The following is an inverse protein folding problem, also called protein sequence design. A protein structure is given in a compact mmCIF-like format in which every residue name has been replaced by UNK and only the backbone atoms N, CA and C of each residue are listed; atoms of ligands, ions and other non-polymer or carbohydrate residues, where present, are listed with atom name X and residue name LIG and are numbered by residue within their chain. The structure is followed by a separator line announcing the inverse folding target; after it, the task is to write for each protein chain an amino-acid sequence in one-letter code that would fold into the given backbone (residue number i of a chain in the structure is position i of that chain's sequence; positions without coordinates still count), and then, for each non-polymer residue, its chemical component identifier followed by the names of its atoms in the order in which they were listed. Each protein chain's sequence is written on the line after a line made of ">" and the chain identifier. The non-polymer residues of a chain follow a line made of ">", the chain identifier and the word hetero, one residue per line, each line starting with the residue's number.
data_IF_558146898538
#
_entry.id   IF_558146898538
#
_cell.length_a   1.000
_cell.length_b   1.000
_cell.length_c   1.000
_cell.angle_alpha   90.00
_cell.angle_beta   90.00
_cell.angle_gamma   90.00
#
_symmetry.space_group_name_H-M   'P 1'
#
loop_
_entity.id
_entity.type
_entity.pdbx_description
1 polymer ?
#
# COMPACT_ATOMS: atom_id res chain seq x y z
N UNK A 1 14.34 8.13 -13.31
CA UNK A 1 13.23 9.67 -14.23
C UNK A 1 13.64 9.25 -15.43
N UNK A 2 12.83 9.01 -16.51
CA UNK A 2 13.03 9.13 -18.15
C UNK A 2 13.84 10.57 -18.19
N UNK A 3 14.81 9.81 -19.01
CA UNK A 3 15.43 11.20 -19.94
C UNK A 3 15.04 11.83 -21.16
N UNK A 4 15.06 12.68 -21.92
CA UNK A 4 13.78 13.10 -22.87
C UNK A 4 14.41 12.57 -24.16
N UNK A 5 15.65 11.72 -24.18
CA UNK A 5 15.58 10.88 -25.38
C UNK A 5 15.26 9.74 -25.16
N UNK A 6 15.03 9.23 -24.23
CA UNK A 6 14.36 7.76 -23.47
C UNK A 6 12.63 8.36 -23.84
N UNK A 7 12.06 9.52 -23.63
CA UNK A 7 10.93 9.49 -24.21
C UNK A 7 10.43 10.06 -25.28
N UNK A 8 11.63 10.69 -26.39
CA UNK A 8 11.79 10.15 -27.81
C UNK A 8 11.31 8.81 -28.46
N UNK A 9 12.55 7.77 -28.12
CA UNK A 9 12.75 6.57 -28.38
C UNK A 9 10.91 5.78 -27.94
N UNK A 10 10.80 5.93 -26.63
CA UNK A 10 9.38 5.40 -26.41
C UNK A 10 8.25 5.99 -27.10
N UNK A 11 7.99 7.15 -27.29
CA UNK A 11 7.55 7.75 -28.37
C UNK A 11 7.15 6.74 -29.91
N UNK A 12 8.12 6.91 -30.17
CA UNK A 12 8.32 6.27 -31.59
C UNK A 12 7.84 4.89 -31.80
N UNK A 13 8.21 4.26 -30.90
CA UNK A 13 7.79 2.57 -30.40
C UNK A 13 6.37 2.88 -30.51
N UNK A 14 5.79 3.30 -29.48
CA UNK A 14 4.50 3.30 -29.05
C UNK A 14 3.36 3.76 -30.56
N UNK A 15 4.06 4.99 -31.24
CA UNK A 15 3.31 5.24 -32.18
C UNK A 15 3.01 4.23 -32.97
N UNK A 16 3.99 3.26 -33.16
CA UNK A 16 3.70 2.73 -34.00
C UNK A 16 3.07 0.94 -33.69
N UNK A 17 2.53 1.38 -32.95
CA UNK A 17 1.26 0.44 -32.14
C UNK A 17 1.85 -1.27 -31.15
N UNK A 18 3.67 -0.98 -31.05
CA UNK A 18 4.09 -1.39 -30.47
C UNK A 18 4.63 -1.26 -29.04
N UNK A 19 4.93 -2.43 -28.17
CA UNK A 19 4.85 -2.56 -26.77
C UNK A 19 6.51 -2.23 -26.35
N UNK A 20 6.40 -1.01 -25.16
CA UNK A 20 7.29 -0.97 -24.42
C UNK A 20 7.53 -1.04 -22.81
N UNK A 21 9.02 -1.30 -22.36
CA UNK A 21 8.49 -1.83 -21.12
C UNK A 21 9.39 -0.56 -20.29
N UNK A 22 9.06 0.08 -19.52
CA UNK A 22 9.82 1.84 -19.00
C UNK A 22 9.51 1.91 -17.10
N UNK A 23 10.65 1.81 -16.94
CA UNK A 23 10.75 2.56 -15.35
C UNK A 23 9.72 3.45 -15.10
N UNK A 24 9.02 2.80 -13.45
CA UNK A 24 7.94 3.83 -13.16
C UNK A 24 8.05 4.00 -11.30
N UNK A 25 7.38 4.80 -11.35
CA UNK A 25 7.74 4.97 -9.51
C UNK A 25 7.20 3.94 -8.47
N UNK A 26 6.60 2.69 -9.24
CA UNK A 26 6.03 1.50 -8.77
C UNK A 26 6.85 0.31 -9.21
N UNK A 27 6.74 0.24 -10.40
CA UNK A 27 7.55 -0.99 -10.87
C UNK A 27 7.58 -0.73 -12.50
N UNK A 28 8.59 -1.30 -13.10
CA UNK A 28 8.48 -1.62 -14.84
C UNK A 28 7.33 -2.23 -15.04
N UNK A 29 6.69 -0.95 -15.77
CA UNK A 29 5.67 -1.03 -16.67
C UNK A 29 5.92 -1.21 -18.03
N UNK A 30 5.11 -2.41 -18.54
CA UNK A 30 4.55 -2.65 -19.98
C UNK A 30 3.49 -2.11 -20.18
N UNK A 31 3.90 -1.02 -21.47
CA UNK A 31 3.26 -0.22 -22.07
C UNK A 31 2.75 -0.40 -23.33
N UNK A 32 1.47 -0.16 -23.64
CA UNK A 32 1.13 -0.50 -25.31
C UNK A 32 0.20 0.93 -25.49
N UNK A 33 0.01 1.17 -26.12
CA UNK A 33 -1.01 2.69 -26.65
C UNK A 33 -2.33 2.35 -26.74
N UNK A 34 -3.79 2.88 -25.97
CA UNK A 34 -4.91 2.77 -25.47
C UNK A 34 -5.89 2.76 -26.55
N UNK A 35 -5.28 1.80 -27.65
CA UNK A 35 -6.15 1.03 -28.72
C UNK A 35 -6.43 -0.15 -29.02
N UNK A 36 -7.54 -0.72 -29.78
CA UNK A 36 -8.15 -2.11 -30.06
C UNK A 36 -7.15 -3.52 -30.04
N UNK A 37 -5.70 -2.66 -30.86
CA UNK A 37 -4.54 -3.43 -31.27
C UNK A 37 -3.78 -3.32 -30.15
N UNK A 38 -3.49 -2.09 -29.79
CA UNK A 38 -2.51 -2.09 -28.83
C UNK A 38 -3.07 -3.50 -27.35
N UNK A 39 -4.44 -3.30 -26.74
CA UNK A 39 -4.90 -3.92 -25.55
C UNK A 39 -4.65 -5.86 -26.42
N UNK A 40 -5.09 -5.90 -27.80
CA UNK A 40 -4.77 -7.31 -27.97
C UNK A 40 -2.93 -7.87 -28.03
N UNK A 41 -2.19 -6.47 -28.46
CA UNK A 41 -1.00 -6.64 -28.43
C UNK A 41 -0.82 -7.44 -26.79
N UNK A 42 -1.37 -6.57 -25.92
CA UNK A 42 -0.95 -6.51 -24.48
C UNK A 42 -0.96 -7.93 -24.10
N UNK A 43 -2.50 -7.99 -24.69
CA UNK A 43 -2.97 -9.36 -23.77
C UNK A 43 -2.09 -11.03 -24.34
N UNK A 44 -1.98 -10.36 -25.74
CA UNK A 44 -0.88 -11.78 -26.25
C UNK A 44 0.41 -11.95 -24.86
N UNK A 45 1.31 -10.91 -25.36
CA UNK A 45 2.32 -10.73 -24.57
C UNK A 45 2.07 -10.92 -23.48
N UNK A 46 0.98 -11.18 -22.56
CA UNK A 46 0.88 -11.24 -21.03
C UNK A 46 0.56 -12.75 -21.00
N UNK A 47 -0.04 -13.52 -22.26
CA UNK A 47 -0.74 -14.59 -21.77
C UNK A 47 -1.95 -15.03 -20.93
N UNK A 48 -2.84 -13.29 -20.95
CA UNK A 48 -3.44 -13.22 -20.09
C UNK A 48 -4.96 -13.88 -20.53
N UNK A 49 -4.90 -15.29 -19.40
CA UNK A 49 -6.39 -15.39 -19.33
C UNK A 49 -7.59 -14.94 -18.96
N UNK A 50 -8.97 -14.73 -19.58
CA UNK A 50 -10.04 -14.36 -19.06
C UNK A 50 -9.76 -12.60 -19.74
N UNK A 51 -11.55 -11.94 -19.02
CA UNK A 51 -11.93 -10.68 -19.28
C UNK A 51 -10.88 -9.56 -18.37
N UNK A 52 -10.07 -9.68 -17.56
CA UNK A 52 -9.81 -8.98 -16.56
C UNK A 52 -8.89 -7.55 -17.38
N UNK A 53 -9.58 -6.17 -17.15
CA UNK A 53 -8.99 -5.46 -17.47
C UNK A 53 -8.00 -4.95 -17.10
N UNK A 54 -7.18 -3.85 -17.90
CA UNK A 54 -5.93 -3.55 -18.17
C UNK A 54 -5.94 -1.91 -17.01
N UNK A 55 -4.94 -1.18 -16.47
CA UNK A 55 -5.55 -0.03 -16.02
C UNK A 55 -4.62 0.72 -17.15
N UNK A 56 -5.41 2.30 -17.68
CA UNK A 56 -5.55 3.05 -18.35
C UNK A 56 -4.81 4.12 -17.64
N UNK A 57 -3.49 4.34 -18.06
CA UNK A 57 -2.65 5.55 -17.72
C UNK A 57 -2.93 7.22 -18.72
N UNK A 58 -3.13 8.34 -17.78
CA UNK A 58 -3.28 9.36 -18.33
C UNK A 58 -2.67 10.58 -17.83
N UNK A 59 -2.01 11.86 -18.75
CA UNK A 59 -1.25 12.85 -18.41
C UNK A 59 -1.74 13.13 -17.35
N UNK A 60 -3.00 13.25 -17.63
CA UNK A 60 -3.97 14.39 -16.67
C UNK A 60 -5.51 14.31 -16.93
N UNK A 61 -5.90 15.45 -15.74
CA UNK A 61 -7.67 15.38 -15.51
C UNK A 61 -8.13 15.73 -17.29
N UNK A 62 -7.39 16.76 -18.26
CA UNK A 62 -7.92 16.98 -19.34
C UNK A 62 -8.29 15.58 -20.31
N UNK A 63 -7.66 14.98 -20.72
CA UNK A 63 -7.16 13.64 -21.35
C UNK A 63 -8.51 12.78 -20.69
N UNK A 64 -8.11 12.79 -19.00
CA UNK A 64 -9.20 11.51 -18.16
C UNK A 64 -10.87 11.66 -18.52
N UNK A 65 -11.23 13.47 -18.86
CA UNK A 65 -12.91 13.84 -18.56
C UNK A 65 -12.84 13.25 -19.68
N UNK A 66 -12.35 12.66 -20.96
CA UNK A 66 -12.81 12.22 -22.23
C UNK A 66 -13.02 11.17 -21.93
N UNK A 67 -12.56 10.27 -21.01
CA UNK A 67 -13.07 8.57 -20.93
C UNK A 67 -13.29 8.59 -19.91
N UNK A 68 -13.83 8.78 -19.07
CA UNK A 68 -14.83 8.76 -17.31
C UNK A 68 -15.92 9.14 -17.54
N UNK A 69 -16.56 8.83 -16.89
CA UNK A 69 -17.94 9.78 -17.05
C UNK A 69 -17.60 9.98 -14.98
N UNK A 70 -18.11 11.40 -14.18
CA UNK A 70 -18.46 11.17 -12.71
C UNK A 70 -19.57 11.45 -13.06
N UNK A 71 -20.20 10.78 -11.58
CA UNK A 71 -21.86 10.33 -11.46
C UNK A 71 -21.54 11.17 -10.38
N UNK A 72 -21.10 11.62 -9.48
CA UNK A 72 -21.24 11.77 -8.19
C UNK A 72 -19.77 12.43 -6.91
N UNK A 73 -19.90 12.73 -6.26
CA UNK A 73 -18.98 14.47 -5.13
C UNK A 73 -17.64 13.19 -4.72
N UNK A 74 -17.92 12.01 -4.68
CA UNK A 74 -16.89 11.31 -4.20
C UNK A 74 -15.89 10.91 -5.24
N UNK A 75 -16.27 10.71 -6.07
CA UNK A 75 -15.65 10.25 -7.50
C UNK A 75 -14.58 11.74 -7.91
N UNK A 76 -15.33 12.69 -7.90
CA UNK A 76 -14.81 14.25 -7.90
C UNK A 76 -13.93 14.73 -6.95
N UNK A 77 -13.95 13.78 -5.96
CA UNK A 77 -13.05 14.26 -5.02
C UNK A 77 -11.83 13.47 -5.31
N UNK A 78 -12.13 11.83 -4.91
CA UNK A 78 -10.89 10.98 -5.71
C UNK A 78 -10.18 11.19 -6.52
N UNK A 79 -10.88 11.86 -7.81
CA UNK A 79 -10.02 12.27 -9.13
C UNK A 79 -9.09 13.62 -8.52
N UNK A 80 -9.34 14.53 -7.70
CA UNK A 80 -9.08 15.43 -7.05
C UNK A 80 -7.85 15.93 -6.84
N UNK A 81 -7.95 14.25 -5.74
CA UNK A 81 -7.36 14.72 -4.74
C UNK A 81 -6.47 13.23 -4.29
N UNK A 82 -6.45 11.97 -4.96
CA UNK A 82 -6.23 11.03 -5.62
C UNK A 82 -5.02 11.03 -6.59
N UNK A 83 -5.49 11.75 -7.85
CA UNK A 83 -4.59 11.89 -8.93
C UNK A 83 -3.85 13.34 -9.11
N UNK A 84 -2.91 13.59 -9.89
CA UNK A 84 -1.78 11.93 -9.90
C UNK A 84 -1.54 11.91 -8.38
N UNK A 85 -0.95 10.31 -8.58
CA UNK A 85 -0.23 9.19 -7.52
C UNK A 85 -0.46 8.23 -7.76
N UNK A 86 -0.39 7.23 -6.31
CA UNK A 86 -0.10 5.74 -6.46
C UNK A 86 -1.05 5.14 -6.46
N UNK A 87 -2.31 5.68 -6.74
CA UNK A 87 -3.63 5.14 -6.63
C UNK A 87 -4.24 4.80 -8.04
N UNK A 88 -4.96 3.82 -8.44
CA UNK A 88 -5.70 2.96 -9.78
C UNK A 88 -6.97 3.23 -9.19
N UNK A 89 -7.67 4.33 -9.94
CA UNK A 89 -9.58 4.15 -9.73
C UNK A 89 -10.55 3.55 -10.48
N UNK A 90 -11.04 2.66 -9.94
CA UNK A 90 -12.00 2.23 -11.44
C UNK A 90 -13.17 3.12 -11.18
N UNK A 91 -13.62 3.35 -12.19
CA UNK A 91 -14.86 4.59 -12.44
C UNK A 91 -15.64 4.25 -13.46
N UNK A 92 -16.86 4.79 -13.37
CA UNK A 92 -17.61 4.02 -14.71
C UNK A 92 -16.93 5.22 -16.28
N UNK A 93 -17.14 4.36 -17.25
CA UNK A 93 -16.57 4.72 -18.64
C UNK A 93 -17.14 5.24 -19.29
N UNK A 94 -16.91 6.36 -19.80
CA UNK A 94 -17.74 7.05 -20.75
C UNK A 94 -18.35 6.21 -22.28
N UNK A 95 -17.32 5.25 -22.63
CA UNK A 95 -17.58 4.01 -23.80
C UNK A 95 -18.72 3.31 -23.48
N UNK A 96 -19.28 3.04 -24.59
CA UNK A 96 -20.66 2.44 -24.72
C UNK A 96 -20.00 0.31 -24.43
N UNK A 97 -18.57 0.60 -24.90
CA UNK A 97 -18.17 -0.58 -24.80
C UNK A 97 -17.94 -1.71 -23.47
N UNK A 98 -17.77 -0.46 -22.59
CA UNK A 98 -17.18 -0.76 -21.34
C UNK A 98 -18.14 0.08 -20.54
N UNK A 99 -17.89 -0.80 -19.57
CA UNK A 99 -18.88 -0.36 -17.97
C UNK A 99 -18.56 0.52 -17.08
N UNK A 100 -16.70 -0.17 -17.10
CA UNK A 100 -15.87 0.37 -15.99
C UNK A 100 -14.58 0.73 -16.59
N UNK A 101 -13.79 1.21 -15.80
CA UNK A 101 -12.55 1.46 -16.33
C UNK A 101 -11.62 1.57 -15.10
N UNK A 102 -10.15 1.22 -15.20
CA UNK A 102 -9.30 1.39 -13.90
C UNK A 102 -8.33 2.76 -14.38
N UNK A 103 -8.60 3.46 -14.00
CA UNK A 103 -7.64 4.86 -14.45
C UNK A 103 -6.69 5.25 -13.51
N UNK A 104 -5.41 6.18 -14.10
CA UNK A 104 -4.70 6.65 -13.11
C UNK A 104 -3.96 7.41 -13.86
N UNK A 105 -2.95 8.76 -12.85
CA UNK A 105 -2.51 9.56 -13.49
C UNK A 105 -1.43 9.48 -12.36
N UNK A 106 0.01 8.82 -12.95
CA UNK A 106 1.32 8.91 -12.21
C UNK A 106 1.79 10.22 -12.19
N UNK A 107 2.63 10.15 -10.87
CA UNK A 107 3.54 11.01 -10.29
C UNK A 107 4.49 11.80 -11.19
N UNK A 108 5.14 10.89 -11.91
CA UNK A 108 6.49 10.75 -12.76
C UNK A 108 5.46 11.88 -13.98
N UNK A 109 6.92 13.04 -13.71
CA UNK A 109 6.41 13.71 -14.68
C UNK A 109 6.84 13.34 -16.41
N UNK A 110 8.19 12.78 -16.57
CA UNK A 110 8.21 12.31 -17.27
C UNK A 110 7.48 11.10 -18.34
N UNK A 111 6.71 10.25 -17.26
CA UNK A 111 6.00 9.04 -17.80
C UNK A 111 4.31 10.08 -18.19
N UNK A 112 4.00 10.90 -17.77
CA UNK A 112 3.35 12.17 -18.21
C UNK A 112 3.45 13.02 -19.52
N UNK A 113 4.58 13.38 -19.70
CA UNK A 113 5.25 13.44 -20.99
C UNK A 113 5.24 12.86 -21.91
N UNK A 114 5.72 11.67 -21.83
CA UNK A 114 4.98 10.64 -23.10
C UNK A 114 3.36 10.37 -23.11
N UNK A 115 3.04 10.44 -22.05
CA UNK A 115 1.38 10.17 -21.98
C UNK A 115 0.96 11.32 -23.09
N UNK A 116 1.51 12.36 -23.00
CA UNK A 116 0.70 13.75 -23.31
C UNK A 116 1.12 13.56 -24.55
N UNK A 117 2.29 13.40 -25.25
CA UNK A 117 2.79 12.99 -26.89
C UNK A 117 1.99 11.91 -26.96
N UNK A 118 1.54 10.59 -26.66
CA UNK A 118 1.45 9.46 -27.40
C UNK A 118 0.04 9.27 -27.44
N UNK A 119 -0.84 10.21 -26.51
CA UNK A 119 -1.82 9.85 -26.28
C UNK A 119 -2.20 8.66 -24.95
N UNK A 120 -3.29 8.47 -24.42
CA UNK A 120 -3.32 7.12 -23.23
C UNK A 120 -2.78 6.04 -23.41
N UNK A 121 -2.19 5.41 -22.28
CA UNK A 121 -1.40 4.18 -22.63
C UNK A 121 -2.38 3.12 -21.87
N UNK A 122 -2.26 1.71 -22.34
CA UNK A 122 -2.52 0.58 -21.53
C UNK A 122 -1.42 0.21 -20.86
N UNK A 123 -1.61 -0.22 -19.04
CA UNK A 123 -0.32 -0.56 -18.21
C UNK A 123 -0.65 -1.53 -17.72
N UNK A 124 0.22 -2.45 -17.62
CA UNK A 124 0.12 -4.07 -16.83
C UNK A 124 2.34 -3.69 -16.29
N UNK A 125 2.28 -4.36 -15.28
CA UNK A 125 3.84 -4.53 -14.62
C UNK A 125 4.11 -5.59 -15.82
N UNK A 126 5.98 -5.56 -15.89
CA UNK A 126 6.34 -6.31 -16.61
C UNK A 126 6.64 -7.78 -15.91
N UNK A 127 5.95 -8.77 -15.58
CA UNK A 127 5.69 -9.87 -15.26
C UNK A 127 4.99 -11.36 -16.19
N UNK A 128 5.68 -12.15 -16.31
CA UNK A 128 4.34 -12.93 -16.45
C UNK A 128 3.58 -13.12 -15.90
N UNK A 129 2.01 -13.50 -16.08
CA UNK A 129 1.00 -14.19 -15.51
C UNK A 129 1.03 -15.01 -14.54
N UNK A 130 0.77 -14.43 -13.52
CA UNK A 130 0.68 -15.44 -12.15
C UNK A 130 2.25 -15.46 -11.33
N UNK A 131 2.83 -14.74 -11.72
CA UNK A 131 4.78 -14.83 -11.00
C UNK A 131 4.79 -13.56 -10.91
N UNK A 132 4.80 -13.65 -9.30
CA UNK A 132 5.67 -12.62 -8.84
C UNK A 132 6.93 -12.09 -9.12
N UNK A 133 7.27 -11.22 -9.14
CA UNK A 133 8.49 -10.73 -9.63
C UNK A 133 9.36 -11.03 -8.27
N UNK A 134 10.13 -11.97 -8.61
CA UNK A 134 11.19 -12.35 -7.00
C UNK A 134 12.27 -11.84 -7.32
N UNK A 135 12.79 -11.18 -8.55
CA UNK A 135 13.63 -10.19 -8.16
C UNK A 135 13.54 -8.51 -9.19
N UNK A 136 12.91 -7.79 -8.64
CA UNK A 136 12.89 -6.55 -9.27
C UNK A 136 13.81 -5.56 -10.48
N UNK A 137 14.84 -6.45 -10.42
CA UNK A 137 16.47 -6.28 -11.35
C UNK A 137 15.79 -7.02 -12.53
N UNK A 138 15.66 -8.30 -12.38
CA UNK A 138 15.35 -8.87 -13.35
C UNK A 138 14.22 -9.03 -14.74
N UNK A 139 13.85 -8.55 -15.67
CA UNK A 139 12.82 -9.04 -16.48
C UNK A 139 13.12 -10.17 -17.04
N UNK A 140 11.72 -11.03 -17.30
CA UNK A 140 11.60 -12.30 -17.67
C UNK A 140 11.69 -12.25 -19.04
N UNK A 141 13.17 -13.06 -19.61
CA UNK A 141 13.46 -13.47 -21.18
C UNK A 141 12.64 -13.40 -21.89
N UNK A 142 11.37 -14.06 -21.98
CA UNK A 142 10.66 -14.44 -22.74
C UNK A 142 9.59 -12.91 -22.70
N UNK A 143 9.55 -12.14 -21.60
CA UNK A 143 8.85 -10.92 -22.22
C UNK A 143 9.89 -9.97 -22.48
N UNK A 144 11.36 -9.78 -22.53
CA UNK A 144 11.94 -8.98 -23.46
C UNK A 144 12.21 -9.13 -25.25
N UNK A 145 11.91 -10.49 -25.30
CA UNK A 145 11.92 -10.80 -26.94
C UNK A 145 10.62 -10.61 -27.23
N UNK A 146 9.45 -10.27 -26.37
CA UNK A 146 8.46 -9.61 -26.71
C UNK A 146 8.01 -8.05 -27.00
N UNK A 147 8.83 -6.91 -26.72
CA UNK A 147 8.84 -6.04 -26.30
C UNK A 147 9.88 -5.59 -27.38
N UNK A 148 9.55 -4.10 -28.07
CA UNK A 148 10.27 -3.35 -28.66
C UNK A 148 11.41 -2.42 -28.38
N UNK A 149 11.37 -2.18 -27.24
CA UNK A 149 12.12 -1.21 -25.97
C UNK A 149 11.96 -1.48 -24.70
N UNK A 150 13.22 -1.34 -24.07
CA UNK A 150 13.52 -1.47 -22.63
C UNK A 150 13.85 -0.16 -22.35
N UNK A 151 13.10 0.55 -21.68
CA UNK A 151 14.58 2.11 -20.66
C UNK A 151 14.99 1.31 -19.23
N UNK A 152 15.77 1.19 -19.12
CA UNK A 152 16.31 1.36 -17.99
C UNK A 152 16.69 2.42 -16.87
N UNK A 153 16.01 2.56 -15.71
CA UNK A 153 16.81 3.32 -14.60
C UNK A 153 17.92 3.15 -13.94
N UNK A 154 18.93 3.30 -14.45
CA UNK A 154 20.44 3.14 -13.77
C UNK A 154 20.58 3.74 -11.79
N UNK A 155 19.11 4.31 -11.43
CA UNK A 155 19.00 4.42 -10.30
C UNK A 155 18.09 3.80 -9.34
N UNK A 156 17.34 3.06 -10.19
CA UNK A 156 16.13 1.81 -9.59
C UNK A 156 17.07 0.27 -9.11
N UNK A 157 18.48 0.57 -9.88
CA UNK A 157 19.05 -0.63 -9.06
C UNK A 157 19.49 -0.71 -8.18
N UNK A 158 19.71 0.36 -7.75
CA UNK A 158 20.46 0.68 -6.07
C UNK A 158 19.22 0.79 -5.11
N UNK A 159 18.24 0.82 -5.19
CA UNK A 159 17.12 1.05 -4.13
C UNK A 159 16.46 -0.89 -3.91
N UNK A 160 17.44 -2.01 -2.94
CA UNK A 160 17.29 -2.51 -2.59
C UNK A 160 15.92 -3.55 -1.89
N UNK A 161 14.82 -2.70 -2.34
CA UNK A 161 13.66 -2.70 -1.52
C UNK A 161 12.33 -3.35 -2.81
N UNK A 162 11.94 -4.00 -2.60
CA UNK A 162 10.65 -4.90 -3.60
C UNK A 162 9.69 -3.52 -3.91
N UNK A 163 9.25 -3.06 -5.46
CA UNK A 163 9.03 -2.71 -6.10
C UNK A 163 7.36 -2.33 -5.40
N UNK A 164 6.60 -1.54 -5.35
CA UNK A 164 4.76 -1.74 -4.95
C UNK A 164 3.80 -1.24 -5.69
N UNK A 165 2.91 -2.14 -6.31
CA UNK A 165 2.44 -1.42 -7.21
C UNK A 165 1.15 -0.27 -6.67
N UNK A 166 0.58 0.58 -7.27
CA UNK A 166 -0.20 1.30 -7.20
C UNK A 166 -1.74 0.59 -6.34
N UNK A 167 -2.25 0.90 -5.09
CA UNK A 167 -3.09 0.78 -4.57
C UNK A 167 -4.65 1.05 -5.68
N UNK A 168 -5.50 0.16 -5.96
CA UNK A 168 -6.79 -0.19 -6.68
C UNK A 168 -7.91 0.10 -5.83
N UNK A 169 -8.48 1.19 -6.05
CA UNK A 169 -9.72 1.68 -5.57
C UNK A 169 -11.04 1.23 -6.61
N UNK A 170 -12.14 0.70 -6.11
CA UNK A 170 -13.15 0.64 -6.49
C UNK A 170 -14.20 1.84 -6.33
N UNK A 171 -14.61 2.85 -6.94
CA UNK A 171 -14.65 3.91 -6.66
C UNK A 171 -16.57 4.28 -7.68
N UNK A 172 -16.75 2.90 -8.07
CA UNK A 172 -18.18 3.30 -9.18
C UNK A 172 -19.68 3.30 -8.38
N UNK A 173 -19.47 2.68 -7.07
CA UNK A 173 -20.56 3.06 -6.44
C UNK A 173 -20.46 4.40 -5.73
N UNK A 174 -21.31 5.23 -5.35
CA UNK A 174 -21.19 6.62 -4.58
C UNK A 174 -21.23 5.99 -3.30
N UNK A 175 -21.73 4.93 -2.12
CA UNK A 175 -21.96 4.71 -1.18
C UNK A 175 -20.43 4.20 -0.32
N UNK A 176 -19.35 3.43 -0.98
CA UNK A 176 -18.42 2.80 -0.75
C UNK A 176 -17.37 3.28 -1.38
N UNK A 177 -16.55 3.29 -0.99
CA UNK A 177 -14.61 3.24 -1.51
C UNK A 177 -14.40 1.77 -1.32
N UNK A 178 -14.33 1.25 -2.23
CA UNK A 178 -14.01 -0.55 -2.06
C UNK A 178 -12.28 -0.63 -2.33
N UNK A 179 -11.37 -1.20 -1.92
CA UNK A 179 -10.46 -1.65 -2.42
C UNK A 179 -9.96 -2.87 -2.51
N UNK A 180 -9.64 -2.97 -3.50
CA UNK A 180 -9.35 -4.21 -4.61
C UNK A 180 -7.96 -4.78 -4.59
N UNK A 181 -6.94 -4.18 -4.12
CA UNK A 181 -5.47 -4.65 -4.19
C UNK A 181 -5.15 -3.38 -3.45
N UNK A 182 -3.78 -3.81 -2.49
CA UNK A 182 -3.22 -3.27 -1.47
C UNK A 182 -1.90 -2.37 -2.13
N UNK A 183 -1.41 -1.02 -1.94
CA UNK A 183 -0.16 -1.09 -2.62
C UNK A 183 0.52 0.25 -2.58
N UNK A 184 0.62 0.87 -2.77
CA UNK A 184 1.78 1.99 -2.75
C UNK A 184 1.26 2.93 -2.11
N UNK A 185 -0.23 3.26 -2.19
CA UNK A 185 -0.81 4.47 -1.29
C UNK A 185 -1.74 3.74 -0.26
N UNK A 186 -1.59 4.55 1.18
CA UNK A 186 -1.79 3.54 2.56
C UNK A 186 -3.40 3.89 2.40
N UNK A 187 -4.05 2.74 3.15
CA UNK A 187 -5.38 2.75 3.12
C UNK A 187 -5.96 4.26 3.96
N UNK A 188 -5.43 4.83 5.07
CA UNK A 188 -5.63 5.68 5.70
C UNK A 188 -4.83 6.94 5.42
N UNK A 189 -4.04 7.41 4.48
CA UNK A 189 -4.12 8.26 3.40
C UNK A 189 -5.02 8.42 2.74
N UNK A 190 -5.38 7.19 2.17
CA UNK A 190 -6.91 7.48 1.04
C UNK A 190 -7.95 7.74 2.01
N UNK A 191 -7.91 7.27 3.27
CA UNK A 191 -9.23 7.42 4.32
C UNK A 191 -9.29 8.87 4.27
N UNK A 192 -7.90 9.56 5.25
CA UNK A 192 -8.20 10.81 5.03
C UNK A 192 -8.14 11.73 4.17
N UNK A 193 -7.82 11.64 2.87
CA UNK A 193 -7.85 12.46 1.51
C UNK A 193 -9.45 12.79 0.94
N UNK A 194 -10.07 11.38 1.45
CA UNK A 194 -11.48 11.40 0.63
C UNK A 194 -12.85 11.60 2.50
N UNK A 195 -11.96 11.58 3.57
CA UNK A 195 -12.94 11.91 4.16
C UNK A 195 -13.87 10.88 4.68
N UNK A 196 -13.34 9.39 3.83
CA UNK A 196 -14.35 8.11 4.22
C UNK A 196 -13.48 7.27 3.87
N UNK A 197 -13.50 6.04 5.27
CA UNK A 197 -13.10 4.75 5.30
C UNK A 197 -12.86 4.11 4.27
N UNK A 198 -12.11 3.73 3.83
CA UNK A 198 -12.18 2.42 2.82
C UNK A 198 -12.49 1.04 3.42
N UNK A 199 -13.01 0.22 2.36
CA UNK A 199 -13.26 -0.99 3.02
C UNK A 199 -12.46 -1.83 1.72
N UNK A 200 -12.12 -3.15 3.00
CA UNK A 200 -11.41 -3.91 2.16
C UNK A 200 -12.04 -5.22 1.52
N UNK A 201 -11.59 -5.51 0.20
CA UNK A 201 -12.47 -6.09 -0.39
C UNK A 201 -11.90 -7.77 0.00
N UNK A 202 -12.92 -8.76 0.46
CA UNK A 202 -12.28 -10.18 0.64
C UNK A 202 -11.74 -10.77 -0.61
N UNK A 203 -10.63 -11.39 -0.65
CA UNK A 203 -9.78 -12.22 0.65
C UNK A 203 -8.76 -10.92 1.87
N UNK A 204 -8.94 -10.04 0.94
CA UNK A 204 -7.93 -9.01 1.69
C UNK A 204 -8.11 -8.58 3.59
N UNK A 205 -6.71 -8.82 4.28
CA UNK A 205 -6.26 -8.76 5.40
C UNK A 205 -5.81 -7.21 5.85
N UNK A 206 -5.80 -7.33 6.82
CA UNK A 206 -4.80 -6.45 7.56
C UNK A 206 -3.22 -7.13 8.05
N UNK A 207 -2.58 -6.38 8.17
CA UNK A 207 -0.97 -6.31 9.07
C UNK A 207 -0.68 -5.14 9.66
N UNK A 208 -0.62 -5.51 11.02
CA UNK A 208 -0.16 -4.38 11.73
C UNK A 208 0.88 -4.58 13.04
N UNK A 209 1.71 -3.79 12.88
CA UNK A 209 2.72 -3.96 13.70
C UNK A 209 2.94 -2.87 14.63
N UNK A 210 3.39 -3.94 15.76
CA UNK A 210 3.79 -2.54 17.10
C UNK A 210 5.22 -2.18 17.01
N UNK A 211 5.69 -0.95 17.54
CA UNK A 211 7.24 -1.09 17.44
C UNK A 211 7.02 0.04 18.78
N UNK A 212 8.22 -0.59 19.54
CA UNK A 212 8.91 0.02 20.75
C UNK A 212 10.42 -0.24 20.59
N UNK A 213 11.10 0.59 21.55
CA UNK A 213 12.52 0.51 21.83
C UNK A 213 13.20 -0.99 21.94
N UNK A 214 12.92 -2.30 22.93
CA UNK A 214 13.81 -3.07 22.82
C UNK A 214 12.66 -4.27 22.44
N UNK A 215 11.41 -4.18 21.90
CA UNK A 215 10.29 -5.36 21.80
C UNK A 215 10.22 -6.84 22.95
N UNK A 216 10.59 -5.93 23.91
CA UNK A 216 10.55 -7.03 25.39
C UNK A 216 9.31 -6.25 26.39
N UNK A 217 8.95 -5.09 26.40
CA UNK A 217 7.39 -4.71 27.15
C UNK A 217 5.85 -4.42 25.94
N UNK A 218 6.74 -2.67 25.81
CA UNK A 218 5.31 -2.01 25.47
C UNK A 218 4.97 -2.62 23.98
N UNK A 219 5.66 -2.99 22.88
CA UNK A 219 5.16 -3.89 21.97
C UNK A 219 4.89 -5.14 22.00
N UNK A 220 5.36 -5.87 22.52
CA UNK A 220 4.82 -7.45 22.60
C UNK A 220 3.33 -7.27 23.34
N UNK A 221 3.40 -6.80 24.43
CA UNK A 221 2.32 -6.20 25.54
C UNK A 221 0.84 -6.16 24.17
N UNK A 222 1.17 -4.97 23.57
CA UNK A 222 0.09 -4.06 22.30
C UNK A 222 -0.64 -4.88 21.65
N UNK A 223 0.39 -5.84 20.98
CA UNK A 223 0.09 -6.99 19.97
C UNK A 223 -0.66 -7.95 20.73
N UNK A 224 -0.32 -8.54 21.93
CA UNK A 224 -1.43 -9.62 22.58
C UNK A 224 -2.40 -9.29 22.82
N UNK A 225 -2.80 -8.48 23.48
CA UNK A 225 -3.61 -7.29 24.25
C UNK A 225 -4.95 -7.20 22.73
N UNK A 226 -4.03 -6.15 21.40
CA UNK A 226 -4.81 -6.12 20.32
C UNK A 226 -5.19 -7.66 19.70
N UNK A 227 -4.57 -8.23 19.37
CA UNK A 227 -5.30 -9.40 19.17
C UNK A 227 -5.96 -10.49 19.87
N UNK A 228 -5.98 -10.28 21.11
CA UNK A 228 -7.37 -10.78 22.05
C UNK A 228 -8.43 -9.72 21.93
N UNK A 229 -7.94 -8.63 21.53
CA UNK A 229 -9.38 -7.71 21.79
C UNK A 229 -9.85 -8.20 20.08
N UNK A 230 -9.87 -7.84 18.98
CA UNK A 230 -10.32 -8.35 17.33
C UNK A 230 -9.30 -8.88 16.68
N UNK A 231 -8.58 -9.71 17.04
CA UNK A 231 -7.24 -10.38 15.77
C UNK A 231 -8.52 -11.43 15.23
N UNK A 232 -8.46 -11.89 14.24
CA UNK A 232 -9.22 -12.76 13.38
C UNK A 232 -8.49 -12.91 12.17
N UNK A 233 -8.92 -13.98 11.33
CA UNK A 233 -8.60 -14.53 9.96
C UNK A 233 -8.23 -13.13 9.29
N UNK A 234 -8.66 -12.50 9.31
CA UNK A 234 -8.04 -11.39 8.19
C UNK A 234 -7.41 -10.04 8.97
N UNK A 235 -6.80 -10.59 10.44
CA UNK A 235 -6.01 -9.72 10.85
C UNK A 235 -4.14 -10.37 11.30
N UNK A 236 -3.80 -10.26 10.84
CA UNK A 236 -2.44 -10.45 11.39
C UNK A 236 -1.45 -9.15 12.31
N UNK A 237 -1.48 -9.80 13.47
CA UNK A 237 -0.37 -8.84 14.37
C UNK A 237 0.95 -8.91 14.41
N UNK A 238 2.03 -8.39 14.21
CA UNK A 238 3.46 -8.88 14.97
C UNK A 238 4.03 -7.25 15.80
N UNK A 239 4.80 -7.69 16.52
CA UNK A 239 5.58 -6.66 17.08
C UNK A 239 7.37 -6.66 17.12
N UNK A 240 7.90 -5.49 16.64
CA UNK A 240 9.17 -5.47 16.79
C UNK A 240 9.97 -4.14 17.77
N UNK A 241 11.39 -4.29 17.09
CA UNK A 241 12.00 -3.02 18.24
C UNK A 241 13.25 -2.24 17.14
N UNK A 242 13.36 -1.18 17.80
CA UNK A 242 14.36 -0.56 17.10
C UNK A 242 15.60 -0.43 17.30
N UNK A 243 15.85 -1.32 18.85
CA UNK A 243 16.88 -1.10 19.33
C UNK A 243 16.95 -2.55 20.36
N UNK A 244 16.92 -3.76 19.72
CA UNK A 244 16.61 -5.20 19.92
C UNK A 244 18.02 -6.06 20.47
N UNK A 245 17.88 -6.44 21.43
CA UNK A 245 18.77 -7.10 21.89
C UNK A 245 18.37 -8.62 21.18
N UNK A 246 19.21 -9.46 20.22
CA UNK A 246 18.47 -9.97 19.18
C UNK A 246 17.83 -11.48 19.88
N UNK A 247 16.41 -11.77 19.95
CA UNK A 247 16.22 -12.99 20.36
C UNK A 247 15.81 -12.86 21.97
N UNK A 248 15.61 -11.90 22.38
CA UNK A 248 15.63 -11.43 24.10
C UNK A 248 14.17 -11.58 24.44
N UNK A 249 13.50 -12.91 25.47
CA UNK A 249 12.60 -12.97 25.84
C UNK A 249 12.07 -11.53 26.02
N UNK A 250 10.62 -11.63 26.57
CA UNK A 250 9.78 -10.67 26.80
C UNK A 250 10.45 -9.95 28.48
N UNK A 251 10.05 -9.13 28.98
CA UNK A 251 10.42 -8.45 30.27
C UNK A 251 9.41 -9.53 30.81
N UNK A 252 9.87 -10.12 32.02
CA UNK A 252 9.47 -10.59 33.39
C UNK A 252 8.25 -10.45 33.42
N UNK A 253 8.45 -8.51 34.35
CA UNK A 253 7.42 -8.10 34.51
C UNK A 253 6.31 -7.86 33.69
N UNK A 254 6.41 -7.55 32.05
CA UNK A 254 5.64 -7.30 31.03
C UNK A 254 5.05 -8.77 30.99
N UNK A 255 5.27 -9.96 31.15
CA UNK A 255 4.70 -10.91 30.86
C UNK A 255 3.31 -11.55 32.29
N UNK A 256 4.15 -10.85 33.30
CA UNK A 256 3.41 -11.26 34.56
C UNK A 256 2.12 -10.32 34.50
N UNK A 257 2.46 -9.13 34.16
CA UNK A 257 0.87 -8.31 33.85
C UNK A 257 -0.25 -8.89 32.99
N UNK A 258 0.16 -9.49 31.93
CA UNK A 258 -0.15 -10.10 30.70
C UNK A 258 -0.89 -11.45 31.39
N UNK A 259 -0.20 -12.52 32.08
CA UNK A 259 -0.66 -13.56 32.78
C UNK A 259 -2.26 -12.80 34.05
N UNK A 260 -1.98 -11.64 34.29
CA UNK A 260 -2.50 -11.46 35.27
C UNK A 260 -4.46 -10.63 34.27
N UNK A 261 -4.40 -10.71 32.88
CA UNK A 261 -5.44 -10.50 32.42
C UNK A 261 -5.56 -11.56 31.80
N UNK A 262 -5.34 -12.72 31.88
CA UNK A 262 -5.62 -13.87 31.09
C UNK A 262 -4.90 -14.13 29.88
N UNK A 263 -3.92 -13.02 29.39
CA UNK A 263 -2.60 -13.32 27.87
C UNK A 263 -1.43 -14.01 28.46
N UNK A 264 -0.80 -14.07 27.78
CA UNK A 264 0.75 -15.05 27.75
C UNK A 264 1.64 -14.34 26.46
N UNK A 265 3.12 -13.76 27.44
CA UNK A 265 4.19 -13.33 26.07
C UNK A 265 5.30 -14.41 26.42
N UNK A 266 4.43 -15.98 26.87
CA UNK A 266 5.15 -17.00 26.94
C UNK A 266 5.49 -17.25 24.61
N UNK A 267 6.67 -17.81 25.34
CA UNK A 267 7.57 -17.88 23.16
C UNK A 267 7.44 -16.56 22.99
N UNK A 268 7.49 -15.74 23.50
CA UNK A 268 7.54 -13.91 22.20
C UNK A 268 9.45 -13.94 22.41
N UNK A 269 9.84 -13.63 21.33
CA UNK A 269 11.46 -13.32 21.15
C UNK A 269 11.40 -11.90 20.48
N UNK A 270 12.17 -11.13 21.11
CA UNK A 270 12.08 -9.98 20.33
C UNK A 270 12.98 -9.47 19.28
N UNK A 271 12.48 -9.07 18.42
CA UNK A 271 12.76 -8.85 16.41
C UNK A 271 13.02 -7.66 16.31
N UNK A 272 13.98 -7.28 15.73
CA UNK A 272 14.85 -6.13 15.07
C UNK A 272 14.01 -5.55 14.09
N UNK A 273 13.19 -4.79 14.09
CA UNK A 273 12.56 -3.68 13.06
C UNK A 273 13.55 -4.08 11.46
N UNK A 274 13.12 -4.44 10.54
CA UNK A 274 13.78 -4.38 9.14
C UNK A 274 12.70 -3.82 7.83
N UNK A 275 13.53 -4.10 7.05
CA UNK A 275 12.36 -3.50 5.78
C UNK A 275 11.07 -4.96 5.09
N UNK A 276 11.55 -5.74 5.85
CA UNK A 276 10.41 -6.68 5.09
C UNK A 276 9.69 -6.41 6.56
N UNK A 277 9.28 -6.12 7.54
CA UNK A 277 8.56 -5.61 8.47
C UNK A 277 7.50 -5.13 7.90
N UNK A 278 8.13 -3.66 7.60
CA UNK A 278 7.73 -2.74 7.34
C UNK A 278 7.06 -2.78 6.08
N UNK A 279 7.49 -3.81 5.21
CA UNK A 279 6.90 -4.29 3.49
C UNK A 279 5.44 -4.99 4.51
N UNK A 280 5.38 -5.99 5.05
CA UNK A 280 4.42 -6.82 5.33
C UNK A 280 3.11 -5.74 5.87
N UNK A 281 3.38 -4.62 7.02
CA UNK A 281 2.27 -3.84 7.26
C UNK A 281 1.66 -3.12 6.75
N UNK A 282 0.67 -2.85 6.94
CA UNK A 282 -0.22 -1.85 6.33
C UNK A 282 -0.86 -0.88 7.43
N UNK A 283 0.10 -0.73 8.83
CA UNK A 283 -0.02 -0.22 9.54
C UNK A 283 0.98 -0.31 10.83
N UNK A 284 1.58 0.85 10.92
CA UNK A 284 2.96 0.62 11.87
C UNK A 284 2.48 1.32 13.30
N UNK A 285 2.32 0.93 14.26
CA UNK A 285 1.87 1.78 15.38
C UNK A 285 3.30 2.13 16.71
N UNK A 286 3.76 3.00 16.87
CA UNK A 286 4.60 3.26 17.23
C UNK A 286 4.28 3.99 18.63
N UNK A 287 4.67 3.62 19.80
CA UNK A 287 4.91 3.72 21.54
C UNK A 287 5.62 5.89 21.74
N UNK A 288 6.37 6.00 20.94
CA UNK A 288 6.86 7.43 21.45
C UNK A 288 7.02 8.28 19.74
N UNK A 289 6.98 9.46 20.14
CA UNK A 289 7.63 10.47 19.25
C UNK A 289 9.51 10.60 18.56
N UNK A 290 9.82 9.51 19.37
CA UNK A 290 11.25 9.21 18.93
C UNK A 290 11.47 8.27 17.87
N UNK A 291 10.40 7.24 18.49
CA UNK A 291 10.49 6.09 17.57
C UNK A 291 9.45 6.16 16.46
N UNK A 292 8.70 7.09 15.97
CA UNK A 292 8.14 7.75 14.72
C UNK A 292 9.51 8.46 14.08
N UNK A 293 10.20 9.11 14.57
CA UNK A 293 11.19 9.98 13.78
C UNK A 293 12.13 9.07 13.20
N UNK A 294 12.72 8.08 14.28
CA UNK A 294 13.56 6.87 13.37
C UNK A 294 13.38 6.24 12.45
N UNK A 295 12.03 5.85 12.67
CA UNK A 295 11.41 4.97 11.63
C UNK A 295 11.30 5.66 10.07
N UNK A 296 11.17 7.26 10.28
CA UNK A 296 10.94 7.88 9.28
C UNK A 296 11.91 8.59 8.49
N UNK A 297 13.33 8.64 9.12
CA UNK A 297 14.36 8.86 8.61
C UNK A 297 14.94 7.23 8.09
N UNK A 298 14.94 6.72 8.89
CA UNK A 298 15.77 5.06 8.53
C UNK A 298 15.05 4.99 7.16
N UNK A 299 13.78 4.64 7.27
CA UNK A 299 12.58 4.21 6.14
C UNK A 299 11.44 4.93 6.27
N UNK A 300 12.11 5.98 4.68
CA UNK A 300 11.10 7.39 4.50
C UNK A 300 9.88 6.44 3.62
N UNK A 301 9.70 5.65 3.55
CA UNK A 301 8.64 4.72 2.61
C UNK A 301 7.54 4.26 3.28
N UNK A 302 7.78 3.99 4.77
CA UNK A 302 7.16 3.61 6.00
C UNK A 302 6.02 4.92 6.39
N UNK A 303 6.50 5.82 5.92
CA UNK A 303 6.24 7.52 6.62
C UNK A 303 4.53 7.39 6.59
N UNK A 304 4.11 6.83 5.62
CA UNK A 304 2.72 6.92 5.09
C UNK A 304 1.35 5.82 6.11
N UNK A 305 2.30 5.11 6.50
CA UNK A 305 1.86 3.63 7.31
C UNK A 305 2.08 4.18 8.78
N UNK A 306 2.86 4.80 8.94
CA UNK A 306 3.71 4.60 10.71
C UNK A 306 2.69 5.79 11.24
N UNK A 307 2.26 5.54 12.56
CA UNK A 307 1.57 6.57 13.54
C UNK A 307 2.22 6.62 14.88
N UNK A 308 1.91 7.11 15.64
CA UNK A 308 1.81 7.36 17.25
C UNK A 308 0.50 6.84 17.50
N UNK A 309 0.66 5.27 18.28
CA UNK A 309 -0.42 4.75 18.99
C UNK A 309 -0.99 5.34 19.35
N UNK A 310 -0.83 6.52 20.10
CA UNK A 310 -1.87 7.14 21.08
C UNK A 310 -2.70 8.21 20.39
N UNK A 311 -2.06 8.60 18.85
CA UNK A 311 -2.61 9.53 18.18
C UNK A 311 -3.36 9.00 16.97
N UNK A 312 -3.44 7.72 16.57
CA UNK A 312 -3.76 7.08 15.31
C UNK A 312 -5.80 6.99 15.41
N UNK A 313 -6.25 7.54 14.42
CA UNK A 313 -5.96 8.17 12.80
C UNK A 313 -5.39 9.09 11.99
N UNK A 314 -5.60 10.19 13.19
CA UNK A 314 -4.93 11.48 13.12
C UNK A 314 -2.89 11.21 12.74
N UNK A 315 -2.58 11.39 11.72
CA UNK A 315 -1.00 11.03 11.32
C UNK A 315 -0.50 12.34 12.29
N UNK A 316 1.05 12.25 12.19
CA UNK A 316 2.30 13.26 12.65
C UNK A 316 1.56 14.35 12.62
N UNK A 317 2.09 15.24 13.61
CA UNK A 317 2.48 14.72 14.98
C UNK A 317 1.76 14.65 16.14
N UNK A 318 0.46 14.49 15.94
CA UNK A 318 -0.71 14.16 16.87
C UNK A 318 -0.36 12.50 17.66
N UNK A 319 -0.87 12.70 19.28
CA UNK A 319 -0.63 11.98 19.95
C UNK A 319 0.60 12.43 21.24
N UNK A 320 0.85 11.42 22.31
CA UNK A 320 1.45 11.64 23.79
C UNK A 320 2.41 10.73 23.28
N UNK A 321 4.12 10.61 23.76
CA UNK A 321 4.59 8.85 24.10
C UNK A 321 3.84 8.70 25.48
N UNK A 322 4.50 7.10 24.78
CA UNK A 322 3.73 5.89 25.88
C UNK A 322 4.80 5.48 26.93
N UNK A 323 4.96 6.18 28.43
CA UNK A 323 6.05 5.76 29.21
C UNK A 323 6.58 4.10 29.06
N UNK A 324 8.01 4.38 29.10
CA UNK A 324 8.67 2.93 29.35
C UNK A 324 9.21 2.36 30.64
N UNK A 325 7.80 1.57 30.78
CA UNK A 325 8.18 0.60 31.87
C UNK A 325 9.46 -0.23 31.92
N UNK A 326 10.51 -0.26 31.23
CA UNK A 326 11.70 -1.36 31.64
C UNK A 326 12.51 -0.01 32.77
N UNK A 327 12.68 -2.01 33.60
CA UNK A 327 13.67 -1.61 34.91
C UNK A 327 12.80 -0.61 35.98
N UNK A 328 11.66 -0.13 35.94
CA UNK A 328 10.57 0.27 36.70
C UNK A 328 9.73 -0.81 37.61
N UNK A 329 9.28 -0.40 38.56
CA UNK A 329 7.92 -1.33 39.56
C UNK A 329 7.13 -2.01 39.18
N UNK A 330 6.46 -3.13 39.43
CA UNK A 330 5.57 -3.45 38.53
C UNK A 330 4.62 -2.65 38.73
N UNK A 331 4.19 -1.94 39.23
CA UNK A 331 2.64 -0.81 39.28
C UNK A 331 3.42 -0.28 37.82
N UNK A 332 4.12 0.43 37.14
CA UNK A 332 4.48 1.46 36.05
C UNK A 332 3.63 0.18 34.81
N UNK A 333 4.61 -0.83 35.19
CA UNK A 333 4.03 -1.82 34.17
C UNK A 333 2.52 -1.90 33.95
N UNK A 334 1.74 -2.10 34.83
CA UNK A 334 0.40 -2.18 35.17
C UNK A 334 -0.17 -1.07 34.09
N UNK A 335 0.16 -0.08 34.85
CA UNK A 335 -0.29 1.70 34.38
C UNK A 335 0.02 1.49 32.88
N UNK A 336 0.82 1.23 32.62
CA UNK A 336 1.62 0.85 31.08
C UNK A 336 0.56 -0.25 30.19
N UNK A 337 -0.10 -1.11 30.77
CA UNK A 337 -0.68 -2.00 29.92
C UNK A 337 -1.95 -1.44 29.81
N UNK A 338 -2.31 -0.76 30.84
CA UNK A 338 -3.82 -0.08 30.96
C UNK A 338 -4.12 0.67 29.88
N UNK A 339 -2.88 1.71 29.80
CA UNK A 339 -2.66 2.86 28.73
C UNK A 339 -2.75 1.87 27.12
N UNK A 340 -2.08 0.74 27.12
CA UNK A 340 -2.28 -0.04 25.91
C UNK A 340 -3.58 -0.59 25.66
N UNK A 341 -4.14 -1.19 26.40
CA UNK A 341 -5.71 -1.91 26.36
C UNK A 341 -6.24 -0.76 25.81
N UNK A 342 -6.52 0.32 26.72
CA UNK A 342 -7.41 1.75 25.81
C UNK A 342 -7.08 1.76 24.68
N UNK A 343 -6.00 2.52 24.19
CA UNK A 343 -5.40 2.67 23.07
C UNK A 343 -5.78 1.03 21.56
N UNK A 344 -5.55 0.38 22.13
CA UNK A 344 -5.87 -0.94 21.45
C UNK A 344 -7.53 -1.07 21.20
N UNK A 345 -8.92 -0.72 22.10
CA UNK A 345 -9.90 -1.04 21.93
C UNK A 345 -9.87 0.40 21.35
N UNK A 346 -9.73 1.81 20.90
CA UNK A 346 -10.37 2.69 20.21
C UNK A 346 -9.33 2.01 18.35
N UNK A 347 -8.48 1.99 18.48
CA UNK A 347 -7.57 1.34 17.28
C UNK A 347 -8.72 0.02 16.57
N UNK A 348 -8.92 -1.25 17.08
CA UNK A 348 -9.93 -2.34 16.61
C UNK A 348 -11.64 -1.56 16.82
N UNK A 349 -11.82 -0.58 16.73
CA UNK A 349 -13.01 0.54 16.51
C UNK A 349 -13.16 0.76 15.32
N UNK A 350 -11.59 1.56 14.82
CA UNK A 350 -11.63 2.25 13.58
C UNK A 350 -11.47 1.18 12.06
N UNK A 351 -10.67 0.15 13.05
CA UNK A 351 -10.31 -1.02 11.86
C UNK A 351 -11.47 -1.63 11.53
N UNK A 352 -12.34 -1.93 12.21
CA UNK A 352 -13.91 -2.68 12.26
C UNK A 352 -14.31 -1.66 11.20
N UNK A 353 -14.49 -0.49 10.68
CA UNK A 353 -14.92 0.15 9.83
C UNK A 353 -14.04 -0.22 8.61
N UNK A 354 -12.73 -0.42 8.68
CA UNK A 354 -12.00 -0.45 7.08
C UNK A 354 -12.16 -1.61 6.67
N UNK A 355 -12.81 -3.15 7.71
CA UNK A 355 -12.60 -4.51 7.64
C UNK A 355 -14.08 -4.89 7.25
N UNK A 356 -15.11 -3.98 6.78
CA UNK A 356 -16.89 -4.21 6.34
C UNK A 356 -16.62 -5.58 5.46
N UNK A 357 -17.20 -6.63 5.45
CA UNK A 357 -17.53 -7.87 4.77
C UNK A 357 -18.52 -7.05 3.57
N UNK A 358 -17.62 -7.31 2.42
CA UNK A 358 -18.43 -6.92 1.29
C UNK A 358 -18.51 -8.33 0.64
N UNK A 359 -20.17 -9.54 0.72
CA UNK A 359 -20.05 -9.91 -0.39
C UNK A 359 -20.26 -9.90 -1.53
N UNK A 360 -19.80 -10.45 -2.68
CA UNK A 360 -20.32 -10.37 -3.79
C UNK A 360 -21.99 -9.55 -4.01
N UNK A 361 -22.35 -9.90 -3.63
CA UNK A 361 -24.12 -9.84 -4.05
C UNK A 361 -24.61 -8.48 -3.00
N UNK A 362 -23.67 -7.64 -2.62
CA UNK A 362 -24.61 -6.65 -2.18
C UNK A 362 -23.32 -5.45 -2.96
N UNK A 363 -22.83 -5.71 -4.28
CA UNK A 363 -22.49 -4.83 -5.44
C UNK A 363 -23.67 -3.91 -5.67
N UNK A 364 -25.01 -4.68 -5.51
CA UNK A 364 -26.19 -3.90 -6.12
C UNK A 364 -25.76 -2.21 -5.89
#
# INVERSE_FOLDING_TARGET
>A
MLSRQAIERAAAVLERGEAVILPTDTVPGLFVQDTDKGEDLLRKIKERIGNKPFARMFAGKRQLSKRVTIRNKLQAKAVSTLLPGKVTLILPSGRRKETFIGVRIPEDSSLRALIRRTGPLIATSANLSGQALRDPVSLPQGLLSRVSLVEEDEDIRFSGFKQIHSTVIDITSSRRVVVKRKGAASLWEIAAKLEKNPVLEYPLGLNILFVCGGNTCRSPMAAEIFTALCGNERIEVRSAGLSVSYGSEASVSADRIMVERGLSLSGHRASPLNGNLLYWADLVLVMTRSHFLRIRNRYPQAKDITYLMSGFPASWPYGRNIKDPIGMPVSVYRETADVLERYCRKICSQISKVLIYIHQKDRG
#
